data_IF_173453536391
#
_entry.id   IF_173453536391
#
_cell.length_a   1.000
_cell.length_b   1.000
_cell.length_c   1.000
_cell.angle_alpha   90.00
_cell.angle_beta   90.00
_cell.angle_gamma   90.00
#
_symmetry.space_group_name_H-M   'P 1'
#
loop_
_entity.id
_entity.type
_entity.pdbx_description
1 polymer ?
#
# COMPACT_ATOMS: atom_id res chain seq x y z
N UNK A 1 17.35 6.18 31.72
CA UNK A 1 16.57 6.94 31.74
C UNK A 1 15.67 6.86 30.62
N UNK A 2 14.29 7.13 30.79
CA UNK A 2 13.74 7.07 28.97
C UNK A 2 13.50 8.55 29.06
N UNK A 3 13.77 8.57 27.85
CA UNK A 3 13.97 10.17 26.88
C UNK A 3 12.11 10.33 26.24
N UNK A 4 11.47 10.97 26.51
CA UNK A 4 10.38 11.13 25.31
C UNK A 4 11.05 12.08 24.27
N UNK A 5 10.56 11.61 22.33
CA UNK A 5 10.66 12.15 21.42
C UNK A 5 9.16 12.45 21.10
N UNK A 6 9.64 13.73 20.16
CA UNK A 6 7.95 14.15 19.83
C UNK A 6 7.91 13.76 18.81
N UNK A 7 6.70 13.98 17.52
CA UNK A 7 7.24 13.46 16.46
C UNK A 7 5.79 14.73 15.48
N UNK A 8 6.37 15.00 14.61
CA UNK A 8 5.64 15.89 13.72
C UNK A 8 4.59 15.34 12.53
N UNK A 9 3.85 15.76 11.51
CA UNK A 9 3.42 15.24 10.53
C UNK A 9 4.26 14.79 9.68
N UNK A 10 5.38 15.44 9.37
CA UNK A 10 6.29 15.38 8.46
C UNK A 10 7.52 14.36 9.00
N UNK A 11 7.81 14.02 10.18
CA UNK A 11 8.78 13.56 10.75
C UNK A 11 7.95 11.85 10.78
N UNK A 12 6.73 12.05 11.17
CA UNK A 12 6.11 9.60 10.99
C UNK A 12 5.59 10.10 9.74
N UNK A 13 5.58 10.54 8.87
CA UNK A 13 5.68 9.59 7.23
C UNK A 13 6.96 9.58 6.80
N UNK A 14 8.39 10.01 7.41
CA UNK A 14 9.30 9.02 7.15
C UNK A 14 10.05 8.26 8.32
N UNK A 15 9.68 7.46 9.26
CA UNK A 15 9.73 6.58 9.93
C UNK A 15 9.37 5.17 8.92
N UNK A 16 10.02 4.60 8.72
CA UNK A 16 9.98 3.07 8.90
C UNK A 16 8.90 2.49 9.89
N UNK A 17 8.20 1.43 9.17
CA UNK A 17 7.35 0.58 10.19
C UNK A 17 8.29 -0.69 10.93
N UNK A 18 7.41 -0.59 12.07
CA UNK A 18 8.76 -1.94 12.91
C UNK A 18 8.60 -3.22 12.12
N UNK A 19 9.46 -3.80 12.32
CA UNK A 19 9.56 -5.09 12.49
C UNK A 19 8.15 -6.16 12.97
N UNK A 20 7.94 -7.11 12.31
CA UNK A 20 6.54 -7.81 12.90
C UNK A 20 7.23 -8.81 13.49
N UNK A 21 7.09 -9.37 14.68
CA UNK A 21 7.18 -10.37 15.54
C UNK A 21 6.18 -11.59 14.87
N UNK A 22 6.98 -12.88 14.12
CA UNK A 22 6.47 -13.50 13.40
C UNK A 22 6.58 -14.97 14.00
N UNK A 23 5.55 -15.66 14.31
CA UNK A 23 5.42 -16.74 15.20
C UNK A 23 6.06 -17.86 14.59
N UNK A 24 6.70 -18.82 15.09
CA UNK A 24 7.36 -20.36 14.38
C UNK A 24 5.81 -21.16 14.15
N UNK A 25 4.95 -20.58 14.74
CA UNK A 25 3.37 -21.45 13.99
C UNK A 25 2.68 -20.24 13.22
N UNK A 26 2.82 -20.74 11.88
CA UNK A 26 2.62 -20.02 11.17
C UNK A 26 1.76 -20.18 9.57
N UNK A 27 0.90 -19.74 9.06
CA UNK A 27 0.42 -20.43 7.74
C UNK A 27 1.68 -20.54 6.58
N UNK A 28 1.14 -21.71 6.11
CA UNK A 28 2.10 -22.32 5.02
C UNK A 28 1.77 -22.44 3.90
N UNK A 29 0.53 -22.40 3.39
CA UNK A 29 0.09 -22.43 2.04
C UNK A 29 -0.04 -21.03 1.34
N UNK A 30 0.64 -20.95 0.13
CA UNK A 30 0.54 -19.77 -0.20
C UNK A 30 -1.03 -19.31 -0.69
N UNK A 31 -1.79 -17.70 -0.55
CA UNK A 31 -2.81 -17.29 -0.53
C UNK A 31 -2.70 -16.87 -2.05
N UNK A 32 -2.05 -17.10 -3.19
CA UNK A 32 -2.37 -16.37 -4.43
C UNK A 32 -3.63 -17.21 -4.85
N UNK A 33 -4.50 -16.22 -5.55
CA UNK A 33 -5.84 -16.35 -6.26
C UNK A 33 -5.28 -16.96 -8.04
N UNK A 34 -6.11 -18.07 -8.32
CA UNK A 34 -6.02 -18.44 -9.67
C UNK A 34 -6.40 -17.41 -10.41
N UNK A 35 -5.56 -16.44 -10.55
CA UNK A 35 -6.27 -15.22 -11.47
C UNK A 35 -4.69 -14.54 -11.67
N UNK A 36 -4.76 -14.11 -13.42
CA UNK A 36 -3.51 -13.78 -13.97
C UNK A 36 -4.31 -11.94 -14.36
N UNK A 37 -3.48 -11.44 -14.60
CA UNK A 37 -3.40 -9.65 -14.92
C UNK A 37 -2.95 -9.73 -16.12
N UNK A 38 -3.15 -9.42 -17.44
CA UNK A 38 -3.62 -9.70 -18.59
C UNK A 38 -3.24 -8.20 -19.82
N UNK A 39 -3.62 -7.30 -18.61
CA UNK A 39 -3.11 -6.18 -19.40
C UNK A 39 -1.65 -5.33 -19.68
N UNK A 40 -1.95 -4.22 -20.42
CA UNK A 40 -0.13 -3.54 -20.31
C UNK A 40 0.28 -3.28 -18.63
N UNK A 41 1.50 -3.94 -18.36
CA UNK A 41 2.37 -3.98 -17.33
C UNK A 41 3.51 -3.16 -17.81
N UNK A 42 3.94 -1.98 -17.04
CA UNK A 42 5.20 -1.28 -17.35
C UNK A 42 5.65 -0.42 -15.58
N UNK A 43 7.29 0.02 -15.74
CA UNK A 43 6.84 0.35 -14.36
C UNK A 43 6.47 1.96 -14.05
N UNK A 44 6.03 2.53 -12.94
CA UNK A 44 5.89 3.81 -12.67
C UNK A 44 6.81 4.63 -12.93
N UNK A 45 7.23 4.96 -13.97
CA UNK A 45 8.26 5.90 -13.94
C UNK A 45 8.07 7.25 -13.14
N UNK A 46 9.63 7.21 -12.14
CA UNK A 46 9.75 8.55 -11.49
C UNK A 46 9.13 8.17 -9.70
N UNK A 47 8.33 7.44 -9.38
CA UNK A 47 7.46 7.09 -8.15
C UNK A 47 8.31 7.88 -7.38
N UNK A 48 9.41 7.43 -6.84
CA UNK A 48 9.91 8.04 -5.26
C UNK A 48 10.35 9.56 -5.62
N UNK A 49 10.68 9.63 -6.96
CA UNK A 49 10.57 11.19 -6.81
C UNK A 49 9.85 12.13 -6.56
N UNK A 50 8.23 11.69 -7.46
CA UNK A 50 7.26 12.43 -7.34
C UNK A 50 6.44 12.15 -5.50
N UNK A 51 6.89 10.99 -5.29
CA UNK A 51 6.71 10.55 -3.47
C UNK A 51 7.47 12.07 -2.95
N UNK A 52 8.23 12.07 -2.98
CA UNK A 52 9.56 13.20 -2.27
C UNK A 52 9.31 14.32 -3.13
N UNK A 53 8.96 14.62 -4.15
CA UNK A 53 8.05 16.44 -4.58
C UNK A 53 6.63 16.36 -3.64
N UNK A 54 6.06 15.66 -3.71
CA UNK A 54 4.52 15.71 -3.12
C UNK A 54 5.04 15.83 -1.42
N UNK A 55 5.94 15.09 -0.81
CA UNK A 55 6.33 15.54 0.21
C UNK A 55 7.19 16.68 0.47
N UNK A 56 7.78 17.74 0.40
CA UNK A 56 8.54 18.62 -0.12
C UNK A 56 7.65 20.03 -0.63
N UNK A 57 6.68 19.73 -1.59
CA UNK A 57 6.05 19.91 -1.66
C UNK A 57 4.76 20.68 -0.35
N UNK A 58 4.27 20.09 0.31
CA UNK A 58 3.31 20.25 1.63
C UNK A 58 4.15 21.16 2.48
N UNK A 59 3.25 22.57 2.98
CA UNK A 59 3.60 23.12 4.12
C UNK A 59 2.60 22.65 5.67
N UNK A 60 4.17 21.80 5.64
CA UNK A 60 3.61 21.20 7.00
C UNK A 60 3.03 21.29 8.21
N UNK A 61 1.87 21.04 8.77
CA UNK A 61 1.40 21.72 10.60
C UNK A 61 2.53 21.49 11.24
N UNK A 62 2.60 22.42 11.93
CA UNK A 62 3.91 22.31 13.46
C UNK A 62 3.43 21.51 14.26
N UNK A 63 2.00 21.40 14.15
CA UNK A 63 1.45 20.57 15.59
C UNK A 63 2.11 19.20 15.79
N UNK A 64 2.80 18.67 16.87
CA UNK A 64 3.17 17.42 17.50
C UNK A 64 2.05 16.51 17.34
N UNK A 65 2.05 15.51 16.78
CA UNK A 65 0.86 14.65 16.38
C UNK A 65 1.47 13.39 17.24
N UNK A 66 2.49 12.51 17.22
CA UNK A 66 2.81 11.61 18.39
C UNK A 66 4.05 11.90 19.48
N UNK A 67 4.17 11.03 20.46
CA UNK A 67 5.17 11.38 21.19
C UNK A 67 5.84 9.56 21.54
N UNK A 68 7.25 9.52 21.56
CA UNK A 68 7.59 8.08 21.62
C UNK A 68 8.37 8.13 22.76
N UNK A 69 8.65 6.95 23.65
CA UNK A 69 9.69 6.63 24.83
C UNK A 69 11.05 6.13 24.08
N UNK A 70 12.11 6.71 24.46
CA UNK A 70 13.83 5.92 23.79
C UNK A 70 14.32 5.85 24.62
N UNK A 71 15.51 5.11 24.97
CA UNK A 71 16.59 4.72 25.91
C UNK A 71 15.94 2.85 26.58
N UNK A 72 17.06 2.71 27.15
CA UNK A 72 17.59 1.26 27.65
C UNK A 72 16.52 0.61 28.42
N UNK A 73 15.77 0.99 29.01
CA UNK A 73 14.80 0.67 29.83
C UNK A 73 12.97 0.53 28.69
N UNK A 74 13.25 0.16 27.64
CA UNK A 74 12.06 -0.15 26.87
C UNK A 74 11.73 -1.41 27.12
N UNK A 75 12.82 -2.58 27.64
CA UNK A 75 12.68 -4.19 27.16
C UNK A 75 10.94 -4.26 28.39
N UNK A 76 10.10 -5.02 27.36
CA UNK A 76 9.07 -5.37 27.70
C UNK A 76 7.83 -4.28 27.50
N UNK A 77 8.30 -3.23 27.58
CA UNK A 77 7.34 -2.33 27.33
C UNK A 77 6.07 -2.06 26.11
N UNK A 78 5.28 -1.56 26.43
CA UNK A 78 4.25 -1.53 25.25
C UNK A 78 4.56 -0.87 23.90
N UNK A 79 5.87 0.02 24.28
CA UNK A 79 6.83 0.14 22.59
C UNK A 79 7.00 -0.72 21.98
N UNK A 80 8.01 -2.11 22.71
CA UNK A 80 8.05 -3.02 21.48
C UNK A 80 6.76 -4.12 21.11
N UNK A 81 7.46 -4.78 20.12
CA UNK A 81 6.05 -5.05 19.63
C UNK A 81 6.06 -6.55 20.50
N UNK A 82 4.77 -6.48 20.69
CA UNK A 82 3.72 -7.97 21.87
C UNK A 82 2.62 -8.58 21.74
N UNK A 83 2.62 -8.71 20.00
CA UNK A 83 1.77 -9.63 19.17
C UNK A 83 2.42 -10.20 17.80
N UNK A 84 2.39 -11.74 18.22
CA UNK A 84 2.70 -12.69 17.51
C UNK A 84 1.78 -12.21 16.12
N UNK A 85 2.75 -12.80 14.99
CA UNK A 85 1.80 -12.54 13.74
C UNK A 85 2.13 -14.35 12.79
N UNK A 86 1.06 -14.34 12.57
CA UNK A 86 0.65 -16.06 12.23
C UNK A 86 0.30 -15.93 10.90
N UNK A 87 -0.34 -15.67 10.34
CA UNK A 87 -1.35 -15.07 9.06
C UNK A 87 -1.55 -14.03 8.35
N UNK A 88 -2.23 -13.57 7.86
CA UNK A 88 -2.32 -12.54 6.80
C UNK A 88 -3.57 -11.72 7.63
N UNK A 89 -3.94 -12.10 8.11
CA UNK A 89 -4.82 -11.17 9.50
C UNK A 89 -4.29 -10.59 10.26
N UNK A 90 -3.27 -11.39 11.19
CA UNK A 90 -2.28 -10.63 11.66
C UNK A 90 -1.26 -9.30 11.38
N UNK A 91 -1.01 -9.83 9.73
CA UNK A 91 -0.66 -8.55 8.90
C UNK A 91 -1.32 -7.50 8.88
N UNK A 92 -2.75 -7.27 8.73
CA UNK A 92 -3.50 -6.55 8.51
C UNK A 92 -3.79 -5.38 9.52
N UNK A 93 -3.86 -6.46 11.09
CA UNK A 93 -4.29 -5.68 12.19
C UNK A 93 -2.83 -4.90 12.28
N UNK A 94 -1.70 -5.21 12.05
CA UNK A 94 -0.50 -4.63 12.58
C UNK A 94 -0.53 -3.49 11.42
N UNK A 95 -0.72 -3.74 10.34
CA UNK A 95 -0.41 -2.58 9.17
C UNK A 95 -1.29 -1.34 9.41
N UNK A 96 -2.76 -1.94 9.67
CA UNK A 96 -3.51 -1.14 10.24
C UNK A 96 -3.24 -0.01 11.39
N UNK A 97 -2.89 -1.26 12.08
CA UNK A 97 -2.87 -0.20 13.88
C UNK A 97 -1.25 0.90 13.53
N UNK A 98 -0.50 0.08 12.98
CA UNK A 98 1.00 1.44 12.87
C UNK A 98 0.92 1.92 11.93
N UNK A 99 0.54 1.84 10.64
CA UNK A 99 0.83 2.34 9.51
C UNK A 99 -0.64 3.51 9.29
N UNK A 100 -1.70 2.83 9.78
CA UNK A 100 -3.16 3.49 9.47
C UNK A 100 -3.55 5.07 10.68
N UNK A 101 -2.72 4.18 11.69
CA UNK A 101 -3.10 5.27 12.90
C UNK A 101 -1.98 6.42 12.79
N UNK A 102 -1.08 6.52 12.00
CA UNK A 102 0.07 7.30 11.53
C UNK A 102 -0.45 8.29 10.53
N UNK A 103 -0.65 7.44 8.96
CA UNK A 103 -1.50 8.29 8.33
C UNK A 103 -2.96 9.47 8.38
N UNK A 104 -3.61 8.49 9.22
CA UNK A 104 -5.24 9.13 9.78
C UNK A 104 -4.63 10.20 10.59
N UNK A 105 -3.92 10.59 11.39
CA UNK A 105 -3.08 11.65 11.42
C UNK A 105 -2.24 12.82 10.94
N UNK A 106 -1.77 12.10 9.99
CA UNK A 106 -1.22 13.19 9.36
C UNK A 106 -1.99 13.72 8.39
N UNK A 107 -3.20 13.33 7.54
CA UNK A 107 -4.08 13.32 6.62
C UNK A 107 -4.83 14.46 7.08
N UNK A 108 -5.26 14.11 8.62
CA UNK A 108 -6.09 15.01 9.72
C UNK A 108 -5.30 16.30 9.57
N UNK A 109 -4.07 16.58 9.89
CA UNK A 109 -3.29 17.75 10.56
C UNK A 109 -2.87 18.28 9.22
N UNK A 110 -2.74 17.34 8.32
CA UNK A 110 -2.99 18.45 6.79
C UNK A 110 -4.33 18.55 5.96
N UNK A 111 -5.58 18.23 6.87
CA UNK A 111 -6.59 18.81 6.75
C UNK A 111 -7.26 17.92 4.83
N UNK A 112 -6.57 16.45 4.76
CA UNK A 112 -6.90 15.98 4.08
C UNK A 112 -8.29 15.21 4.55
N UNK A 113 -9.22 14.74 3.53
CA UNK A 113 -10.21 13.62 4.18
C UNK A 113 -9.58 12.07 3.66
N UNK A 114 -9.09 11.54 4.54
CA UNK A 114 -8.71 10.54 3.91
C UNK A 114 -8.26 9.40 5.16
N UNK A 115 -8.51 8.38 5.48
CA UNK A 115 -8.36 7.20 6.31
C UNK A 115 -8.47 6.21 5.46
N UNK A 116 -7.40 5.19 6.39
CA UNK A 116 -7.39 3.23 6.04
C UNK A 116 -7.93 2.76 7.11
N UNK A 117 -8.59 2.13 6.41
CA UNK A 117 -9.66 0.88 7.49
C UNK A 117 -9.71 -0.13 6.46
N UNK A 118 -11.06 -0.94 6.74
CA UNK A 118 -11.41 -2.17 6.25
C UNK A 118 -12.17 -1.68 4.98
N UNK A 119 -12.41 -2.51 3.85
CA UNK A 119 -13.02 -2.63 2.63
C UNK A 119 -14.68 -2.35 2.64
N UNK A 120 -15.04 -3.05 3.80
CA UNK A 120 -16.61 -3.20 4.07
C UNK A 120 -17.29 -1.92 5.01
N UNK A 121 -16.33 -1.15 5.32
CA UNK A 121 -16.33 0.26 5.45
C UNK A 121 -16.70 1.59 4.10
N UNK A 122 -16.52 0.77 2.89
CA UNK A 122 -16.38 2.04 2.18
C UNK A 122 -17.84 1.55 1.02
N UNK A 123 -17.55 2.76 0.22
CA UNK A 123 -18.46 2.97 -0.67
C UNK A 123 -17.85 3.35 -2.35
N UNK A 124 -17.46 1.97 -2.73
CA UNK A 124 -16.91 1.88 -4.19
C UNK A 124 -17.56 2.69 -5.38
N UNK A 125 -16.72 3.29 -6.08
CA UNK A 125 -17.47 3.90 -7.45
C UNK A 125 -18.35 2.87 -7.63
N UNK A 126 -18.26 1.54 -8.08
CA UNK A 126 -19.17 0.17 -8.64
C UNK A 126 -19.22 -0.31 -7.01
N UNK A 127 -20.53 -0.78 -7.36
CA UNK A 127 -20.98 -1.67 -6.21
C UNK A 127 -20.96 -3.17 -7.05
N UNK A 128 -19.49 -3.76 -7.46
CA UNK A 128 -19.99 -5.28 -8.43
C UNK A 128 -18.55 -5.88 -7.38
N UNK A 129 -18.01 -5.50 -6.37
CA UNK A 129 -16.88 -6.40 -6.17
C UNK A 129 -17.59 -8.15 -5.76
N UNK A 130 -17.11 -8.94 -5.79
CA UNK A 130 -17.45 -10.24 -5.19
C UNK A 130 -16.78 -10.53 -3.73
N UNK A 131 -15.33 -9.94 -3.81
CA UNK A 131 -14.57 -10.05 -2.76
C UNK A 131 -14.33 -8.66 -2.86
N UNK A 132 -14.28 -9.11 -1.02
CA UNK A 132 -13.75 -7.26 -0.42
C UNK A 132 -11.82 -7.89 -0.89
N UNK A 133 -11.81 -6.58 -0.88
CA UNK A 133 -10.36 -6.10 -0.69
C UNK A 133 -9.96 -6.09 0.75
N UNK A 134 -8.48 -6.34 1.12
CA UNK A 134 -8.10 -6.20 2.67
C UNK A 134 -7.98 -4.86 2.82
N UNK A 135 -8.02 -3.82 2.54
CA UNK A 135 -7.73 -2.54 2.66
C UNK A 135 -8.28 -1.17 1.85
N UNK A 136 -8.74 -0.80 2.49
CA UNK A 136 -9.42 0.52 1.92
C UNK A 136 -8.76 2.28 2.16
N UNK A 137 -7.69 2.92 1.50
CA UNK A 137 -8.21 4.22 1.55
C UNK A 137 -9.82 5.01 1.09
N UNK A 138 -10.17 5.84 2.15
CA UNK A 138 -11.53 6.02 1.83
C UNK A 138 -12.00 7.73 2.50
N UNK A 139 -12.74 8.50 2.27
CA UNK A 139 -13.13 9.67 2.71
C UNK A 139 -14.31 9.73 4.26
N UNK A 140 -14.09 10.43 5.01
CA UNK A 140 -15.12 10.49 5.75
C UNK A 140 -16.56 10.14 5.29
N UNK A 141 -16.97 10.33 4.06
CA UNK A 141 -18.10 10.30 3.81
C UNK A 141 -17.91 8.57 3.01
N UNK A 142 -17.32 7.76 3.40
CA UNK A 142 -16.78 6.45 3.01
C UNK A 142 -16.64 6.21 1.44
N UNK A 143 -16.33 7.29 0.59
CA UNK A 143 -15.72 7.04 -0.64
C UNK A 143 -14.52 6.63 -0.55
N UNK A 144 -14.38 5.16 -1.45
CA UNK A 144 -13.21 4.70 -1.70
C UNK A 144 -12.43 5.23 -2.76
N UNK A 145 -11.05 5.07 -1.98
CA UNK A 145 -10.09 6.08 -2.94
C UNK A 145 -8.85 5.20 -3.60
N UNK A 146 -8.16 4.36 -2.36
CA UNK A 146 -7.41 3.40 -3.04
C UNK A 146 -7.77 1.79 -2.13
N UNK A 147 -7.32 0.60 -3.08
CA UNK A 147 -7.36 -0.77 -2.56
C UNK A 147 -6.42 -1.36 -2.34
N UNK A 148 -6.39 -2.27 -0.86
CA UNK A 148 -4.63 -2.92 -0.87
C UNK A 148 -5.46 -4.29 -0.44
N UNK A 149 -3.99 -5.03 -0.93
CA UNK A 149 -4.16 -6.54 -0.94
C UNK A 149 -3.10 -7.08 -0.14
N UNK A 150 -3.16 -8.09 1.06
CA UNK A 150 -2.15 -8.24 2.09
C UNK A 150 -1.67 -9.76 1.33
N UNK A 151 -0.84 -9.93 2.02
CA UNK A 151 0.15 -11.07 2.18
C UNK A 151 0.78 -11.77 2.87
N UNK A 152 1.36 -13.24 3.22
CA UNK A 152 2.65 -13.34 4.07
C UNK A 152 3.68 -13.22 3.96
N UNK A 153 4.46 -12.57 4.50
CA UNK A 153 5.97 -12.35 3.90
C UNK A 153 6.98 -13.49 3.76
N UNK A 154 6.39 -14.55 4.92
CA UNK A 154 7.26 -15.52 5.00
C UNK A 154 7.03 -16.59 3.69
N UNK A 155 6.22 -16.06 3.02
CA UNK A 155 5.83 -17.24 1.63
C UNK A 155 6.77 -17.07 0.23
N UNK A 156 7.41 -17.49 0.00
CA UNK A 156 8.70 -17.67 -1.13
C UNK A 156 7.76 -16.67 -2.15
N UNK A 157 6.55 -17.67 -2.54
CA UNK A 157 6.17 -16.99 -4.08
C UNK A 157 5.31 -15.70 -3.45
N UNK A 158 5.37 -15.03 -2.19
CA UNK A 158 4.66 -13.52 -1.96
C UNK A 158 5.79 -12.55 -2.11
N UNK A 159 7.24 -13.00 -2.20
CA UNK A 159 8.60 -11.93 -2.14
C UNK A 159 8.33 -11.66 -3.67
N UNK A 160 7.86 -10.24 -3.30
CA UNK A 160 7.69 -9.31 -4.07
C UNK A 160 8.72 -8.63 -4.77
N UNK A 161 10.15 -8.45 -4.17
CA UNK A 161 11.43 -8.56 -5.01
C UNK A 161 11.72 -9.50 -6.01
N UNK A 162 11.53 -10.60 -5.62
CA UNK A 162 11.62 -11.53 -7.11
C UNK A 162 11.00 -11.67 -7.66
N UNK A 163 9.80 -11.47 -7.25
CA UNK A 163 8.84 -10.87 -8.79
C UNK A 163 8.56 -10.18 -9.48
N UNK A 164 9.44 -9.14 -8.77
CA UNK A 164 9.63 -7.91 -9.85
C UNK A 164 11.24 -8.08 -10.73
N UNK A 165 11.81 -8.82 -10.18
CA UNK A 165 13.14 -9.17 -10.80
C UNK A 165 12.98 -10.06 -11.64
N UNK A 166 12.72 -10.83 -11.46
CA UNK A 166 12.31 -11.98 -12.54
C UNK A 166 11.44 -11.03 -13.64
N UNK A 167 10.40 -11.00 -13.51
CA UNK A 167 9.78 -9.69 -14.52
C UNK A 167 10.44 -8.64 -15.29
N UNK A 168 11.00 -8.27 -14.93
CA UNK A 168 12.26 -7.23 -15.25
C UNK A 168 13.65 -7.97 -16.43
N UNK A 169 13.60 -9.06 -16.22
CA UNK A 169 14.25 -9.85 -16.03
C UNK A 169 14.26 -10.87 -17.78
N UNK A 170 12.74 -10.67 -17.44
CA UNK A 170 12.21 -11.31 -18.59
C UNK A 170 12.08 -13.18 -18.27
N UNK A 171 12.18 -13.14 -17.40
CA UNK A 171 12.57 -14.78 -16.95
C UNK A 171 11.14 -15.66 -17.17
N UNK A 172 10.11 -15.08 -16.21
CA UNK A 172 8.79 -15.40 -16.36
C UNK A 172 7.78 -14.37 -15.89
N UNK A 173 7.35 -13.90 -16.72
CA UNK A 173 6.32 -12.80 -16.75
C UNK A 173 4.90 -13.48 -16.41
N UNK A 174 4.65 -14.54 -15.71
CA UNK A 174 3.45 -15.03 -15.27
C UNK A 174 3.72 -14.99 -13.65
N UNK A 175 4.76 -14.83 -13.07
CA UNK A 175 4.98 -14.79 -11.88
C UNK A 175 4.40 -13.71 -11.11
N UNK A 176 4.85 -12.35 -11.66
CA UNK A 176 4.15 -11.17 -11.25
C UNK A 176 2.81 -11.25 -11.82
N UNK A 177 2.24 -11.11 -13.04
CA UNK A 177 1.34 -10.90 -13.03
C UNK A 177 -0.02 -11.90 -12.42
N UNK A 178 0.14 -12.85 -12.11
CA UNK A 178 -0.23 -13.97 -10.69
C UNK A 178 -0.47 -13.24 -9.38
N UNK A 179 0.55 -12.63 -8.90
CA UNK A 179 0.52 -12.08 -7.70
C UNK A 179 -0.52 -10.53 -7.81
N UNK A 180 -0.18 -10.02 -8.82
CA UNK A 180 -0.93 -8.82 -9.24
C UNK A 180 -2.54 -8.95 -9.92
N UNK A 181 -3.11 -10.50 -9.85
CA UNK A 181 -4.55 -10.64 -10.69
C UNK A 181 -5.88 -10.14 -9.59
N UNK A 182 -5.52 -10.42 -8.10
CA UNK A 182 -6.00 -10.12 -7.39
C UNK A 182 -6.37 -8.74 -6.92
N UNK A 183 -5.91 -8.20 -6.77
CA UNK A 183 -5.88 -6.54 -6.62
C UNK A 183 -6.26 -5.60 -7.91
N UNK A 184 -5.30 -6.31 -9.10
CA UNK A 184 -5.75 -5.26 -10.02
C UNK A 184 -7.72 -5.89 -10.60
N UNK A 185 -7.58 -7.11 -10.40
CA UNK A 185 -9.85 -7.23 -10.51
C UNK A 185 -10.61 -6.47 -9.58
N UNK A 186 -9.75 -6.42 -8.01
CA UNK A 186 -10.13 -5.08 -7.22
C UNK A 186 -10.76 -4.40 -8.05
N UNK A 187 -9.21 -3.43 -8.23
CA UNK A 187 -9.23 -1.84 -9.06
C UNK A 187 -9.81 -1.99 -9.79
N UNK A 188 -10.34 -2.86 -11.53
CA UNK A 188 -11.75 -3.26 -11.86
C UNK A 188 -12.74 -3.12 -12.04
N UNK A 189 -13.23 -3.99 -10.32
CA UNK A 189 -14.44 -3.95 -10.26
C UNK A 189 -15.14 -3.02 -9.09
N UNK A 190 -13.79 -1.96 -8.70
CA UNK A 190 -14.57 -0.61 -7.80
C UNK A 190 -14.21 0.28 -8.53
N UNK A 191 -13.90 0.06 -10.08
CA UNK A 191 -13.36 1.45 -10.90
C UNK A 191 -12.31 2.44 -9.87
N UNK A 192 -11.55 1.60 -9.18
CA UNK A 192 -10.43 2.30 -8.17
C UNK A 192 -9.01 2.39 -9.34
N UNK A 193 -8.45 4.12 -9.37
CA UNK A 193 -7.51 4.00 -9.78
C UNK A 193 -6.27 3.30 -9.49
N UNK A 194 -6.00 3.45 -8.11
CA UNK A 194 -5.12 2.88 -7.66
C UNK A 194 -5.22 2.00 -6.53
N UNK A 195 -4.07 1.53 -6.01
CA UNK A 195 -4.12 0.05 -5.27
C UNK A 195 -2.54 -0.45 -4.98
N UNK A 196 -2.29 -1.26 -4.04
CA UNK A 196 -1.18 -1.59 -3.83
C UNK A 196 -1.30 -3.04 -2.87
N UNK A 197 -0.11 -4.19 -3.17
CA UNK A 197 -0.10 -5.07 -3.15
C UNK A 197 1.07 -5.28 -2.16
N UNK A 198 0.82 -5.52 -0.59
CA UNK A 198 1.69 -5.60 0.45
C UNK A 198 1.80 -6.81 0.93
N UNK A 199 3.24 -7.54 1.40
CA UNK A 199 3.62 -8.40 2.33
C UNK A 199 4.01 -8.06 3.83
N UNK A 200 3.84 -6.39 4.14
CA UNK A 200 4.19 -5.87 5.00
C UNK A 200 5.72 -5.89 5.19
N UNK A 201 6.13 -6.56 4.78
CA UNK A 201 7.99 -6.26 4.31
C UNK A 201 8.03 -5.86 3.56
N UNK A 202 7.64 -5.83 2.21
CA UNK A 202 7.52 -5.62 0.99
C UNK A 202 6.34 -4.78 0.40
N UNK A 203 5.72 -3.71 -0.50
CA UNK A 203 4.82 -2.96 -0.42
C UNK A 203 5.14 -2.70 -2.17
N UNK A 204 4.23 -2.80 -2.71
CA UNK A 204 4.27 -2.39 -4.47
C UNK A 204 2.95 -1.31 -4.72
N UNK A 205 2.94 -0.27 -5.11
CA UNK A 205 1.93 0.71 -5.22
C UNK A 205 1.55 0.34 -7.13
N UNK A 206 0.31 0.44 -7.13
CA UNK A 206 -0.18 0.49 -8.46
C UNK A 206 -1.12 1.75 -8.70
N UNK A 207 -0.91 2.08 -9.95
CA UNK A 207 -1.66 3.04 -11.42
C UNK A 207 -2.07 2.65 -12.15
N UNK A 208 -3.90 2.63 -12.20
CA UNK A 208 -4.28 2.45 -13.76
C UNK A 208 -3.43 3.57 -14.80
N UNK A 209 -2.97 3.26 -15.82
CA UNK A 209 -2.61 3.73 -16.71
C UNK A 209 -3.53 3.76 -18.38
N UNK A 210 -2.98 4.77 -19.09
CA UNK A 210 -3.63 4.35 -20.59
C UNK A 210 -2.30 3.94 -21.29
N UNK A 211 -2.13 2.79 -21.76
CA UNK A 211 -0.54 2.31 -22.27
C UNK A 211 -1.04 2.11 -23.91
N UNK A 212 -0.82 2.81 -24.52
CA UNK A 212 -1.49 2.63 -25.77
C UNK A 212 -2.71 3.14 -26.68
N UNK A 213 -3.31 3.53 -25.62
CA UNK A 213 -4.82 3.93 -25.83
C UNK A 213 -5.50 2.14 -25.03
N UNK A 214 -4.61 1.36 -24.33
CA UNK A 214 -5.12 0.19 -23.92
C UNK A 214 -4.39 0.68 -22.46
N UNK A 215 -5.95 -0.09 -21.56
CA UNK A 215 -5.83 0.03 -20.21
C UNK A 215 -4.68 -0.94 -19.48
N UNK A 216 -4.30 -0.48 -18.84
CA UNK A 216 -2.67 -1.17 -18.24
C UNK A 216 -2.64 -1.02 -16.67
N UNK A 217 -1.82 -1.24 -16.20
CA UNK A 217 -1.01 -1.00 -14.83
C UNK A 217 0.34 -0.75 -14.95
N UNK A 218 0.55 0.27 -14.04
CA UNK A 218 2.44 0.62 -13.49
C UNK A 218 2.52 0.81 -12.44
N UNK A 219 3.60 0.01 -11.87
CA UNK A 219 4.35 -0.35 -10.57
C UNK A 219 5.11 0.53 -10.25
N UNK A 220 4.99 0.80 -9.04
CA UNK A 220 6.02 1.45 -8.14
C UNK A 220 7.26 -0.08 -7.90
N UNK A 221 8.70 0.91 -7.94
CA UNK A 221 9.65 -0.28 -7.48
C UNK A 221 8.88 -0.73 -5.53
N UNK A 222 9.66 -1.78 -5.11
CA UNK A 222 9.83 -2.62 -4.40
C UNK A 222 10.12 -1.52 -2.79
N UNK A 223 9.03 -1.11 -2.18
CA UNK A 223 9.61 0.01 -1.19
C UNK A 223 9.04 -1.37 0.26
N UNK A 224 10.72 -1.41 0.89
CA UNK A 224 10.42 -1.86 2.40
C UNK A 224 10.03 -1.50 3.61
N UNK A 225 9.35 -2.53 4.42
CA UNK A 225 8.93 -1.93 5.53
C UNK A 225 10.15 -1.00 6.38
N UNK A 226 11.28 -1.46 6.34
CA UNK A 226 12.34 -0.63 6.85
C UNK A 226 13.02 0.36 6.45
N UNK A 227 12.45 1.01 5.03
CA UNK A 227 13.53 2.10 4.26
C UNK A 227 12.77 3.25 5.11
N UNK A 228 13.43 4.01 5.91
CA UNK A 228 13.39 5.13 6.26
C UNK A 228 13.13 6.37 4.88
N UNK A 229 12.38 7.13 4.73
CA UNK A 229 12.16 7.91 3.90
C UNK A 229 13.30 9.19 3.96
N UNK A 230 13.45 9.65 2.96
CA UNK A 230 13.92 10.91 2.83
C UNK A 230 13.64 11.86 1.83
N UNK A 231 14.16 13.15 2.43
CA UNK A 231 13.48 14.35 1.70
C UNK A 231 13.96 14.79 0.31
N UNK A 232 15.32 13.80 -0.32
CA UNK A 232 15.98 14.18 -1.59
C UNK A 232 14.93 12.84 -2.49
N UNK A 233 14.23 12.04 -2.09
CA UNK A 233 13.44 11.00 -3.03
C UNK A 233 14.39 10.02 -3.20
N UNK A 234 15.97 9.55 -2.53
CA UNK A 234 16.32 8.27 -2.89
C UNK A 234 16.25 7.21 -2.04
N UNK A 235 14.89 7.07 -1.16
CA UNK A 235 14.40 6.13 -0.46
C UNK A 235 13.12 6.51 -0.06
N UNK A 236 12.60 5.67 0.17
CA UNK A 236 10.71 6.54 0.08
C UNK A 236 10.04 5.57 1.41
N UNK A 237 9.41 5.97 2.46
CA UNK A 237 8.85 5.11 3.48
C UNK A 237 7.69 4.28 2.83
N UNK A 238 7.14 3.54 3.36
CA UNK A 238 5.88 3.23 3.08
C UNK A 238 4.68 3.83 3.14
N UNK A 239 4.45 4.51 4.57
CA UNK A 239 3.98 5.74 4.65
C UNK A 239 4.08 7.26 3.69
N UNK A 240 5.03 7.27 3.81
CA UNK A 240 5.22 8.90 2.38
C UNK A 240 5.07 8.26 1.39
N UNK A 241 4.88 6.87 0.82
CA UNK A 241 4.13 6.68 -0.47
C UNK A 241 2.39 6.46 -0.46
N UNK A 242 1.87 6.05 0.43
CA UNK A 242 0.87 5.96 0.76
C UNK A 242 0.08 7.40 0.79
N UNK A 243 0.91 8.39 1.37
CA UNK A 243 0.65 9.55 1.49
C UNK A 243 0.27 10.77 0.43
N UNK A 244 0.84 10.30 -0.64
CA UNK A 244 1.31 10.16 -2.02
C UNK A 244 0.02 9.65 -2.63
N UNK A 245 0.15 8.68 -2.90
CA UNK A 245 -0.89 7.78 -3.89
C UNK A 245 -2.46 8.22 -3.08
N UNK A 246 -2.26 8.43 -1.58
CA UNK A 246 -3.31 8.84 -1.47
C UNK A 246 -4.27 10.16 -1.71
N UNK A 247 -3.32 11.14 -2.14
CA UNK A 247 -3.43 12.53 -2.60
C UNK A 247 -3.66 12.85 -4.54
N UNK A 248 -2.96 11.83 -4.99
CA UNK A 248 -3.62 11.46 -6.38
C UNK A 248 -5.13 10.88 -5.99
N UNK A 249 -4.99 9.98 -5.74
CA UNK A 249 -6.21 9.58 -5.94
C UNK A 249 -7.77 10.42 -5.21
N UNK A 250 -7.45 11.38 -4.46
CA UNK A 250 -8.24 12.61 -3.86
C UNK A 250 -8.19 13.21 -4.99
N UNK A 251 -7.54 13.65 -6.04
CA UNK A 251 -7.54 14.64 -6.62
C UNK A 251 -8.60 13.91 -7.57
N UNK A 252 -7.92 12.73 -8.23
CA UNK A 252 -8.92 11.75 -9.31
C UNK A 252 -10.14 11.95 -9.28
N UNK A 253 -10.79 11.72 -10.49
CA UNK A 253 -12.29 10.82 -10.52
C UNK A 253 -11.92 9.03 -11.05
N UNK A 254 -13.02 8.61 -9.92
CA UNK A 254 -12.68 6.77 -10.68
C UNK A 254 -12.83 6.80 -12.23
N UNK A 255 -12.18 6.22 -12.94
CA UNK A 255 -12.33 5.51 -14.25
C UNK A 255 -13.42 5.44 -14.56
N UNK A 256 -13.99 6.08 -15.73
CA UNK A 256 -15.25 5.58 -16.61
C UNK A 256 -15.05 4.44 -17.16
N UNK A 257 -15.65 3.23 -17.93
CA UNK A 257 -16.03 1.93 -18.34
C UNK A 257 -16.57 2.14 -19.73
N UNK A 258 -17.39 3.21 -19.35
CA UNK A 258 -18.74 3.43 -20.86
C UNK A 258 -18.46 4.57 -21.79
N UNK A 259 -17.45 4.44 -22.19
CA UNK A 259 -16.59 5.34 -23.05
C UNK A 259 -15.39 4.48 -24.01
N UNK A 260 -16.40 2.81 -24.72
CA UNK A 260 -15.81 2.52 -25.98
C UNK A 260 -14.73 1.86 -25.92
N UNK A 261 -14.14 1.34 -24.84
CA UNK A 261 -13.66 -0.08 -23.85
C UNK A 261 -14.25 -0.95 -23.26
N UNK A 262 -15.63 -1.43 -23.49
CA UNK A 262 -16.39 -2.40 -22.95
C UNK A 262 -15.90 -3.69 -22.76
N UNK A 263 -15.09 -4.50 -23.55
CA UNK A 263 -14.65 -5.41 -23.83
C UNK A 263 -12.89 -5.83 -23.30
N UNK A 264 -12.35 -4.88 -22.58
CA UNK A 264 -10.87 -5.02 -21.72
C UNK A 264 -10.86 -6.02 -20.61
N UNK A 265 -10.41 -7.34 -21.42
CA UNK A 265 -10.17 -8.13 -19.76
C UNK A 265 -8.77 -8.01 -19.25
N UNK A 266 -8.90 -7.29 -17.90
CA UNK A 266 -7.73 -7.15 -17.54
C UNK A 266 -7.07 -8.65 -16.20
N UNK A 267 -8.34 -9.55 -16.05
CA UNK A 267 -7.90 -10.39 -15.11
C UNK A 267 -8.50 -11.50 -15.73
N UNK A 268 -7.59 -13.01 -16.18
CA UNK A 268 -7.84 -14.17 -16.44
C UNK A 268 -7.96 -15.48 -15.01
N UNK A 269 -8.76 -16.05 -14.96
CA UNK A 269 -8.45 -17.26 -14.02
C UNK A 269 -7.88 -17.94 -15.03
N UNK A 270 -6.59 -18.81 -13.96
CA UNK A 270 -5.79 -19.82 -14.72
C UNK A 270 -6.77 -20.67 -14.54
#
# INVERSE_FOLDING_TARGET
MATSVSYSAASLLLEPLPDLDISSRRTTRHALHQIHFIGALQPWANFEADVANTYNGQTWSPRALASSLTGNSLTGSVHEEQVFVSDERGIQGRLEGRAGTVLGAVFRAQNHNLKLGSFKGAQPPYQGCLKAPDFVLMTSAHDAKVVGEAKAPWIAEHCLDNLVDEFENGDTEQTLRHALGQIARYMLETRLKYGFLTTYEQTIFLRKADVGRVWGLEYSPVIYHGDRGSTPGRTVSFCQSIYHVGLLALADSAFDTGTGMRNQVWTRNA
#
